data_IF_892277152133
#
_entry.id   IF_892277152133
#
_cell.length_a   1.000
_cell.length_b   1.000
_cell.length_c   1.000
_cell.angle_alpha   90.00
_cell.angle_beta   90.00
_cell.angle_gamma   90.00
#
_symmetry.space_group_name_H-M   'P 1'
#
loop_
_entity.id
_entity.type
_entity.pdbx_description
1 polymer ?
#
# COMPACT_ATOMS: atom_id res chain seq x y z
N UNK A 1 46.15 36.95 61.34
CA UNK A 1 44.42 36.60 61.95
C UNK A 1 43.94 36.96 60.19
N UNK A 2 42.74 35.89 60.15
CA UNK A 2 41.59 35.72 59.53
C UNK A 2 41.62 35.21 57.77
N UNK A 3 41.33 34.57 57.61
CA UNK A 3 40.95 33.30 56.84
C UNK A 3 40.35 33.72 55.21
N UNK A 4 39.72 33.06 53.93
CA UNK A 4 40.06 31.95 53.32
C UNK A 4 39.65 31.95 52.26
N UNK A 5 39.74 31.19 50.86
CA UNK A 5 39.78 29.53 50.57
C UNK A 5 40.21 29.09 49.41
N UNK A 6 41.07 27.32 49.95
CA UNK A 6 41.37 26.88 48.54
C UNK A 6 40.04 26.08 48.17
N UNK A 7 40.82 26.34 46.60
CA UNK A 7 39.75 25.19 45.68
C UNK A 7 40.24 24.70 44.50
N UNK A 8 41.30 23.97 43.85
CA UNK A 8 41.18 23.20 43.26
C UNK A 8 42.10 23.35 41.63
N UNK A 9 43.18 23.04 40.84
CA UNK A 9 43.84 22.17 40.67
C UNK A 9 43.07 21.43 39.53
N UNK A 10 44.24 21.88 38.70
CA UNK A 10 44.83 20.19 37.32
C UNK A 10 43.75 20.89 36.33
N UNK A 11 43.52 21.25 34.81
CA UNK A 11 44.54 21.27 33.99
C UNK A 11 44.21 19.58 33.52
N UNK A 12 43.49 19.04 32.42
CA UNK A 12 44.05 18.30 31.21
C UNK A 12 43.30 18.77 30.03
N UNK A 13 43.57 18.26 28.99
CA UNK A 13 43.29 17.70 27.44
C UNK A 13 41.84 18.07 26.98
N UNK A 14 41.70 18.38 25.56
CA UNK A 14 40.50 18.56 25.06
C UNK A 14 40.70 17.26 24.32
N UNK A 15 40.00 16.48 24.00
CA UNK A 15 39.77 15.14 22.90
C UNK A 15 38.14 15.80 22.69
N UNK A 16 38.27 15.26 21.14
CA UNK A 16 37.40 15.03 20.02
C UNK A 16 35.78 14.91 20.67
N UNK A 17 35.00 15.64 19.92
CA UNK A 17 33.91 15.53 19.57
C UNK A 17 32.40 16.34 19.70
N UNK A 18 31.98 17.11 18.47
CA UNK A 18 31.15 17.94 18.15
C UNK A 18 30.76 17.48 16.86
N UNK A 19 29.54 16.71 16.45
CA UNK A 19 29.29 16.97 15.16
C UNK A 19 27.58 17.87 15.84
N UNK A 20 27.40 18.92 15.15
CA UNK A 20 26.04 19.43 15.29
C UNK A 20 24.98 18.27 15.38
N UNK A 21 24.39 18.30 16.26
CA UNK A 21 22.95 17.71 16.52
C UNK A 21 21.95 18.09 15.54
N UNK A 22 21.98 17.37 14.45
CA UNK A 22 20.69 17.75 13.35
C UNK A 22 19.79 16.22 13.77
N UNK A 23 18.70 16.85 14.47
CA UNK A 23 17.36 16.72 15.26
C UNK A 23 17.01 16.15 13.81
N UNK A 24 16.96 15.38 13.73
CA UNK A 24 15.89 14.63 12.45
C UNK A 24 14.75 13.26 13.15
N UNK A 25 14.35 13.84 14.25
CA UNK A 25 13.40 13.23 15.04
C UNK A 25 12.26 11.96 13.94
N UNK A 26 13.05 10.89 13.43
CA UNK A 26 12.34 10.29 12.40
C UNK A 26 11.86 9.19 13.62
N UNK A 27 12.07 9.49 14.88
CA UNK A 27 10.96 8.82 15.82
C UNK A 27 9.36 9.00 15.52
N UNK A 28 8.70 8.86 14.40
CA UNK A 28 7.68 8.26 13.71
C UNK A 28 7.59 7.00 12.70
N UNK A 29 8.45 6.36 13.51
CA UNK A 29 7.72 5.04 12.75
C UNK A 29 6.87 4.12 13.39
N UNK A 30 5.68 5.24 12.85
CA UNK A 30 4.15 5.05 13.61
C UNK A 30 3.90 3.57 12.26
N UNK A 31 2.73 3.17 12.70
CA UNK A 31 1.72 2.30 11.98
C UNK A 31 1.76 2.41 10.18
N UNK A 32 2.47 3.91 9.86
CA UNK A 32 2.73 4.05 8.13
C UNK A 32 3.61 3.95 8.08
N UNK A 33 4.51 3.61 8.65
CA UNK A 33 6.23 2.97 7.64
C UNK A 33 5.92 1.83 7.54
N UNK A 34 4.97 1.16 8.32
CA UNK A 34 5.47 -0.54 7.95
C UNK A 34 5.25 -1.00 6.45
N UNK A 35 5.89 -2.00 5.97
CA UNK A 35 5.82 -2.42 4.25
C UNK A 35 3.88 -2.72 4.44
N UNK A 36 3.58 -2.81 3.57
CA UNK A 36 1.84 -3.01 3.46
C UNK A 36 0.78 -2.46 4.26
N UNK A 37 1.14 -1.43 4.99
CA UNK A 37 0.44 -1.19 6.33
C UNK A 37 -0.50 0.42 5.51
N UNK A 38 -0.08 0.73 4.50
CA UNK A 38 -0.83 1.70 3.70
C UNK A 38 -1.58 1.12 2.72
N UNK A 39 -2.52 1.67 2.32
CA UNK A 39 -3.58 1.66 1.09
C UNK A 39 -3.91 2.92 0.83
N UNK A 40 -4.34 3.14 -1.09
CA UNK A 40 -4.73 4.15 -1.59
C UNK A 40 -6.22 3.97 -1.39
N UNK A 41 -7.64 5.06 -1.57
CA UNK A 41 -8.86 5.15 -1.66
C UNK A 41 -8.84 3.81 -2.50
N UNK A 42 -8.52 4.23 -4.15
CA UNK A 42 -9.04 3.51 -5.22
C UNK A 42 -8.39 1.66 -5.09
N UNK A 43 -7.38 1.82 -3.81
CA UNK A 43 -6.85 0.07 -3.69
C UNK A 43 -8.10 0.15 -2.42
N UNK A 44 -8.46 0.30 -1.80
CA UNK A 44 -9.69 0.42 -0.48
C UNK A 44 -10.59 -0.47 -1.51
N UNK A 45 -11.37 0.41 -2.71
CA UNK A 45 -12.48 0.46 -2.82
C UNK A 45 -12.63 -1.10 -3.74
N UNK A 46 -11.03 -1.37 -4.37
CA UNK A 46 -10.73 -2.49 -5.46
C UNK A 46 -10.59 -3.51 -4.64
N UNK A 47 -10.09 -3.64 -3.51
CA UNK A 47 -9.81 -4.75 -2.68
C UNK A 47 -10.84 -5.46 -1.81
N UNK A 48 -11.54 -3.74 -0.99
CA UNK A 48 -12.28 -3.92 0.02
C UNK A 48 -13.64 -3.42 -0.07
N UNK A 49 -13.92 -2.98 -1.65
CA UNK A 49 -15.26 -3.11 -2.14
C UNK A 49 -15.76 -1.76 -1.54
N UNK A 50 -14.87 -1.02 -1.19
CA UNK A 50 -15.85 0.16 0.05
C UNK A 50 -16.04 0.82 -1.13
N UNK A 51 -16.94 1.98 -1.39
CA UNK A 51 -17.35 2.69 -1.92
C UNK A 51 -16.23 4.38 -1.46
N UNK A 52 -15.98 5.33 -2.46
CA UNK A 52 -15.24 6.43 -1.89
C UNK A 52 -16.48 7.31 -0.90
N UNK A 53 -17.45 7.39 -0.88
CA UNK A 53 -18.46 8.00 0.04
C UNK A 53 -18.53 7.07 1.20
N UNK A 54 -18.21 5.86 1.71
CA UNK A 54 -17.82 4.85 2.79
C UNK A 54 -16.55 5.58 3.69
N UNK A 55 -15.72 5.51 2.43
CA UNK A 55 -14.36 6.06 3.14
C UNK A 55 -14.30 7.46 4.16
N UNK A 56 -15.15 8.04 2.93
CA UNK A 56 -15.26 9.67 3.24
C UNK A 56 -15.91 9.82 4.63
N UNK A 57 -17.45 8.56 4.67
CA UNK A 57 -17.95 8.96 5.71
C UNK A 57 -16.88 8.37 7.00
N UNK A 58 -16.37 7.80 7.03
CA UNK A 58 -15.29 6.72 8.01
C UNK A 58 -14.68 7.97 8.53
N UNK A 59 -13.68 8.37 7.54
CA UNK A 59 -13.15 10.14 7.70
C UNK A 59 -13.71 10.74 8.66
N UNK A 60 -14.70 11.16 8.42
CA UNK A 60 -15.41 11.97 9.00
C UNK A 60 -15.93 11.50 10.03
N UNK A 61 -16.11 10.52 10.42
CA UNK A 61 -16.81 10.10 11.76
C UNK A 61 -15.60 9.43 12.60
N UNK A 62 -14.06 10.09 12.12
CA UNK A 62 -13.00 9.65 12.85
C UNK A 62 -13.15 8.48 13.36
N UNK A 63 -13.53 7.50 12.16
CA UNK A 63 -12.92 6.00 12.32
C UNK A 63 -11.74 5.37 11.79
N UNK A 64 -11.37 6.25 10.67
CA UNK A 64 -9.77 6.09 9.69
C UNK A 64 -9.63 7.08 9.70
N UNK A 65 -8.29 7.09 10.17
CA UNK A 65 -7.16 7.93 9.91
C UNK A 65 -6.81 7.96 8.13
N UNK A 66 -6.75 8.91 8.07
CA UNK A 66 -6.11 9.46 6.44
C UNK A 66 -4.91 10.46 6.06
N UNK A 67 -4.23 10.52 5.44
CA UNK A 67 -3.36 11.29 4.69
C UNK A 67 -3.49 11.97 3.61
N UNK A 68 -3.29 13.03 3.24
CA UNK A 68 -3.46 12.97 1.89
C UNK A 68 -1.79 12.53 0.55
N UNK A 69 -2.06 11.98 -0.07
CA UNK A 69 -0.41 11.63 -1.20
C UNK A 69 -1.13 12.50 -2.19
N UNK A 70 0.13 12.87 -3.37
CA UNK A 70 -0.04 13.27 -4.20
C UNK A 70 0.68 12.03 -5.42
N UNK A 71 -0.32 12.12 -6.40
CA UNK A 71 0.54 11.05 -7.29
C UNK A 71 0.39 11.36 -8.57
N UNK A 72 1.23 12.32 -9.35
CA UNK A 72 1.79 12.88 -10.63
C UNK A 72 0.48 13.91 -10.70
N UNK A 73 0.76 14.52 -9.35
CA UNK A 73 -0.09 15.59 -9.26
C UNK A 73 -1.72 15.51 -9.03
N UNK A 74 -2.72 14.30 -9.02
CA UNK A 74 -3.29 14.29 -8.28
C UNK A 74 -3.40 13.72 -7.16
N UNK A 75 -4.11 14.25 -6.15
CA UNK A 75 -4.33 13.72 -4.56
C UNK A 75 -5.24 12.85 -4.23
N UNK A 76 -4.60 11.92 -3.86
CA UNK A 76 -5.38 10.50 -3.21
C UNK A 76 -5.39 10.23 -1.92
N UNK A 77 -5.77 9.51 -1.32
CA UNK A 77 -5.87 9.28 0.53
C UNK A 77 -4.80 8.17 0.66
N UNK A 78 -3.94 8.11 1.46
CA UNK A 78 -3.62 7.37 2.11
C UNK A 78 -4.05 7.22 2.95
N UNK A 79 -4.82 5.54 3.56
CA UNK A 79 -5.05 5.07 4.55
C UNK A 79 -4.82 3.88 5.12
N UNK A 80 -4.85 3.26 6.15
CA UNK A 80 -4.25 2.35 7.48
C UNK A 80 -4.99 1.21 6.87
N UNK A 81 -4.27 -0.17 6.49
CA UNK A 81 -4.80 -1.50 6.53
C UNK A 81 -5.46 -2.04 7.55
N UNK A 82 -5.19 -1.83 8.51
CA UNK A 82 -5.77 -2.29 9.94
C UNK A 82 -7.19 -1.96 10.02
N UNK A 83 -7.05 -0.80 10.14
CA UNK A 83 -8.15 0.49 10.47
C UNK A 83 -9.60 0.28 8.96
N UNK A 84 -9.25 -0.06 7.89
CA UNK A 84 -10.16 -0.25 6.74
C UNK A 84 -10.49 -1.79 7.58
N UNK A 85 -9.72 -2.74 7.37
CA UNK A 85 -9.82 -4.23 7.56
C UNK A 85 -11.01 -4.23 8.64
N UNK A 86 -10.72 -3.66 9.46
CA UNK A 86 -11.35 -3.43 11.40
C UNK A 86 -12.72 -2.59 11.16
N UNK A 87 -13.01 -1.80 10.06
CA UNK A 87 -13.98 -1.21 9.85
C UNK A 87 -15.20 -1.91 9.00
N UNK A 88 -14.34 -2.67 7.90
CA UNK A 88 -15.15 -3.31 6.72
C UNK A 88 -15.42 -5.39 7.59
N UNK A 89 -15.20 -5.38 8.71
CA UNK A 89 -15.26 -6.36 9.96
C UNK A 89 -16.81 -6.09 10.40
N UNK A 90 -16.15 -4.81 10.45
CA UNK A 90 -17.81 -4.14 11.70
C UNK A 90 -18.97 -3.66 10.96
N UNK A 91 -18.64 -3.46 9.64
CA UNK A 91 -19.84 -3.11 8.71
C UNK A 91 -20.79 -4.10 8.27
N UNK A 92 -20.00 -5.36 7.22
CA UNK A 92 -20.18 -5.77 7.08
C UNK A 92 -19.97 -7.40 7.45
N UNK A 93 -19.94 -7.40 8.34
CA UNK A 93 -19.42 -9.14 9.08
C UNK A 93 -18.15 -9.72 8.42
N UNK A 94 -17.52 -11.15 8.94
CA UNK A 94 -16.58 -11.54 8.72
C UNK A 94 -16.62 -12.70 7.42
N UNK A 95 -17.88 -12.63 6.94
CA UNK A 95 -17.85 -12.90 4.91
C UNK A 95 -17.71 -12.06 3.89
N UNK A 96 -18.46 -11.13 4.12
CA UNK A 96 -18.00 -10.27 2.89
C UNK A 96 -16.48 -10.15 2.10
N UNK A 97 -15.66 -9.86 3.09
CA UNK A 97 -13.86 -10.29 2.78
C UNK A 97 -13.83 -11.14 2.19
N UNK A 98 -14.17 -12.55 2.85
CA UNK A 98 -13.69 -13.02 1.92
C UNK A 98 -14.90 -13.60 0.59
N UNK A 99 -15.76 -13.59 0.61
CA UNK A 99 -16.77 -13.28 -0.76
C UNK A 99 -16.32 -12.28 -1.69
N UNK A 100 -15.29 -11.48 -1.37
CA UNK A 100 -15.38 -10.06 -2.28
C UNK A 100 -14.19 -10.31 -3.33
N UNK A 101 -12.85 -10.68 -2.33
CA UNK A 101 -11.84 -11.61 -2.53
C UNK A 101 -11.74 -12.82 -3.42
N UNK A 102 -13.59 -13.50 -3.21
CA UNK A 102 -13.41 -14.76 -4.48
C UNK A 102 -14.17 -14.21 -5.49
N UNK A 103 -14.86 -13.16 -5.41
CA UNK A 103 -15.43 -12.62 -6.75
C UNK A 103 -14.41 -11.64 -7.33
N UNK A 104 -13.15 -11.02 -6.74
CA UNK A 104 -12.08 -10.42 -7.59
C UNK A 104 -11.19 -12.02 -8.13
N UNK A 105 -11.29 -12.28 -7.78
CA UNK A 105 -10.05 -13.78 -8.32
C UNK A 105 -10.81 -14.44 -9.29
N UNK A 106 -12.24 -14.60 -9.65
CA UNK A 106 -13.39 -15.25 -10.65
C UNK A 106 -13.25 -14.04 -11.14
N UNK A 107 -13.64 -12.64 -11.30
CA UNK A 107 -13.27 -11.90 -12.09
C UNK A 107 -12.05 -11.67 -13.10
N UNK A 108 -10.86 -12.13 -12.48
CA UNK A 108 -9.39 -12.40 -12.90
C UNK A 108 -9.77 -13.64 -13.78
N UNK A 109 -9.93 -14.23 -13.15
CA UNK A 109 -9.64 -16.19 -13.72
C UNK A 109 -10.72 -15.73 -15.18
N UNK A 110 -11.98 -15.19 -15.32
CA UNK A 110 -12.73 -15.17 -16.72
C UNK A 110 -11.91 -14.18 -17.29
N UNK A 111 -11.41 -13.28 -17.36
CA UNK A 111 -10.44 -12.21 -18.05
C UNK A 111 -9.51 -12.99 -18.57
N UNK A 112 -8.61 -13.93 -17.57
CA UNK A 112 -7.72 -14.66 -18.33
C UNK A 112 -8.32 -15.81 -19.20
N UNK A 113 -9.41 -16.34 -18.57
CA UNK A 113 -9.66 -17.51 -19.68
C UNK A 113 -10.17 -16.64 -21.24
N UNK A 114 -11.09 -15.89 -21.07
CA UNK A 114 -11.22 -14.94 -22.27
C UNK A 114 -10.12 -14.37 -23.36
N UNK A 115 -8.85 -14.18 -22.67
CA UNK A 115 -7.68 -13.84 -23.07
C UNK A 115 -7.07 -15.40 -23.78
N UNK A 116 -6.98 -16.34 -23.16
CA UNK A 116 -6.48 -17.18 -23.69
C UNK A 116 -7.49 -17.82 -24.86
N UNK A 117 -8.72 -17.93 -24.66
CA UNK A 117 -9.84 -18.50 -26.10
C UNK A 117 -9.34 -17.89 -26.67
N UNK A 118 -9.30 -16.16 -27.31
CA UNK A 118 -8.99 -15.72 -28.25
C UNK A 118 -7.34 -15.74 -29.21
N UNK A 119 -6.53 -16.16 -27.92
CA UNK A 119 -5.17 -16.68 -28.48
C UNK A 119 -5.31 -18.42 -29.48
N UNK A 120 -6.45 -19.19 -28.45
CA UNK A 120 -6.98 -20.64 -28.95
C UNK A 120 -7.05 -20.21 -30.57
N UNK A 121 -8.17 -19.23 -30.47
CA UNK A 121 -9.20 -19.52 -32.06
C UNK A 121 -8.04 -18.77 -33.09
N UNK A 122 -6.98 -18.13 -32.32
CA UNK A 122 -6.52 -17.35 -33.47
C UNK A 122 -5.50 -18.52 -33.87
N UNK A 123 -4.73 -19.18 -33.01
CA UNK A 123 -3.90 -20.29 -33.58
C UNK A 123 -4.72 -21.71 -34.08
N UNK A 124 -6.04 -21.36 -34.25
CA UNK A 124 -6.61 -22.61 -34.99
C UNK A 124 -7.07 -22.23 -36.10
N UNK A 125 -7.53 -20.86 -36.51
CA UNK A 125 -7.60 -20.57 -37.31
C UNK A 125 -5.93 -20.71 -38.58
N UNK A 126 -4.94 -20.40 -37.68
CA UNK A 126 -3.85 -20.14 -38.21
C UNK A 126 -3.14 -21.28 -38.93
N UNK A 127 -3.68 -22.13 -38.19
CA UNK A 127 -3.28 -23.81 -38.29
C UNK A 127 -4.12 -24.44 -39.49
N UNK A 128 -5.43 -24.00 -39.57
CA UNK A 128 -6.41 -24.25 -40.79
C UNK A 128 -5.87 -23.74 -41.81
N UNK A 129 -5.24 -22.15 -41.77
CA UNK A 129 -4.77 -21.61 -43.31
C UNK A 129 -3.44 -22.27 -43.72
N UNK A 130 -2.53 -23.14 -42.93
CA UNK A 130 -1.46 -23.96 -43.27
C UNK A 130 -1.66 -24.95 -43.57
N UNK A 131 -2.77 -25.49 -42.96
CA UNK A 131 -3.52 -27.27 -43.49
C UNK A 131 -3.77 -26.54 -44.87
N UNK A 132 -4.73 -25.80 -45.12
CA UNK A 132 -5.19 -26.13 -46.85
C UNK A 132 -4.36 -25.52 -47.37
N UNK A 133 -3.28 -24.68 -47.30
CA UNK A 133 -1.98 -24.39 -48.30
C UNK A 133 -0.75 -25.71 -48.54
N UNK A 134 -0.61 -26.58 -47.35
CA UNK A 134 -0.12 -27.79 -47.69
C UNK A 134 -0.89 -28.92 -48.29
N UNK A 135 -2.35 -28.47 -48.51
CA UNK A 135 -3.05 -29.80 -49.04
C UNK A 135 -3.65 -29.07 -50.32
N UNK A 136 -3.41 -28.20 -51.05
CA UNK A 136 -3.06 -27.15 -52.39
C UNK A 136 -2.10 -27.68 -53.34
N UNK A 137 -0.86 -27.57 -52.13
CA UNK A 137 0.35 -27.76 -52.95
C UNK A 137 0.33 -29.74 -53.32
N UNK A 138 -0.11 -30.66 -53.01
CA UNK A 138 -0.21 -32.09 -53.09
C UNK A 138 -1.40 -32.50 -54.57
#
# INVERSE_FOLDING_TARGET
MTKPPPSHRGETAVPKGEKPMTTFDDEHCGEWGLKNATLSDKTASNEFGLSREEIVAAIKAGKLQYRVGYMHGNPWFRLLRREVEAMVKKAHGGGFLEDQKTKTELAQVNRELKRLKKKMTALERRRAELTATLSKGR
#
